data_IF_707306055265
#
_entry.id   IF_707306055265
#
_cell.length_a   1.000
_cell.length_b   1.000
_cell.length_c   1.000
_cell.angle_alpha   90.00
_cell.angle_beta   90.00
_cell.angle_gamma   90.00
#
_symmetry.space_group_name_H-M   'P 1'
#
loop_
_entity.id
_entity.type
_entity.pdbx_description
1 polymer ?
#
# COMPACT_ATOMS: atom_id res chain seq x y z
N UNK A 1 15.21 14.55 -4.88
CA UNK A 1 14.19 13.64 -4.34
C UNK A 1 13.07 14.06 -2.80
N UNK A 2 12.12 14.21 -3.06
CA UNK A 2 11.33 13.56 -2.07
C UNK A 2 11.31 12.35 -0.97
N UNK A 3 11.94 12.88 0.29
CA UNK A 3 11.62 11.71 0.94
C UNK A 3 10.56 11.47 1.55
N UNK A 4 10.36 9.97 1.29
CA UNK A 4 9.14 9.45 2.03
C UNK A 4 9.20 9.13 3.52
N UNK A 5 7.86 9.47 4.05
CA UNK A 5 6.99 9.57 5.25
C UNK A 5 7.77 8.44 6.09
N UNK A 6 7.30 7.03 4.90
CA UNK A 6 7.61 5.84 5.48
C UNK A 6 7.66 4.59 4.35
N UNK A 7 8.66 4.14 4.11
CA UNK A 7 8.95 2.80 3.25
C UNK A 7 9.35 1.67 4.07
N UNK A 8 8.56 0.35 3.87
CA UNK A 8 9.66 -0.82 4.33
C UNK A 8 8.83 -2.07 3.77
N UNK A 9 9.60 -3.37 3.24
CA UNK A 9 8.58 -4.09 2.51
C UNK A 9 7.96 -4.96 3.85
N UNK A 10 6.62 -5.76 3.90
CA UNK A 10 6.13 -6.51 4.58
C UNK A 10 5.49 -7.69 4.37
N UNK A 11 5.64 -8.70 4.78
CA UNK A 11 5.13 -9.69 4.47
C UNK A 11 3.55 -10.20 4.74
N UNK A 12 2.88 -10.64 3.95
CA UNK A 12 1.48 -11.00 4.67
C UNK A 12 1.19 -12.44 5.65
N UNK A 13 1.02 -12.23 6.61
CA UNK A 13 0.93 -13.38 7.28
C UNK A 13 -0.50 -14.11 7.39
N UNK A 14 -1.76 -13.30 7.16
CA UNK A 14 -2.61 -13.86 7.19
C UNK A 14 -3.96 -12.93 6.67
N UNK A 15 -5.27 -13.09 6.12
CA UNK A 15 -6.15 -12.46 5.66
C UNK A 15 -7.53 -12.63 6.50
N UNK A 16 -7.94 -12.03 6.82
CA UNK A 16 -9.44 -11.91 7.61
C UNK A 16 -9.50 -12.55 8.92
N UNK A 17 -8.57 -12.04 10.14
CA UNK A 17 -8.14 -12.67 11.12
C UNK A 17 -9.40 -13.02 11.94
N UNK A 18 -10.37 -12.35 12.04
CA UNK A 18 -12.01 -12.20 12.53
C UNK A 18 -12.83 -13.21 11.93
N UNK A 19 -12.61 -13.57 10.55
CA UNK A 19 -14.00 -14.48 10.30
C UNK A 19 -14.46 -13.44 9.41
N UNK A 20 -13.91 -12.12 9.09
CA UNK A 20 -14.58 -11.09 8.89
C UNK A 20 -14.48 -11.64 6.51
N UNK A 21 -15.88 -11.57 5.67
CA UNK A 21 -15.80 -11.62 4.58
C UNK A 21 -16.49 -10.51 3.82
N UNK A 22 -16.07 -9.90 3.24
CA UNK A 22 -16.62 -8.69 1.69
C UNK A 22 -15.99 -9.73 0.67
N UNK A 23 -16.75 -9.83 -0.52
CA UNK A 23 -16.58 -10.18 -1.28
C UNK A 23 -15.74 -9.71 -2.15
N UNK A 24 -15.18 -8.52 -2.10
CA UNK A 24 -14.16 -7.38 -2.84
C UNK A 24 -12.48 -6.97 -2.02
N UNK A 25 -13.12 -7.11 -0.49
CA UNK A 25 -11.86 -6.33 0.60
C UNK A 25 -11.76 -7.48 1.36
N UNK A 26 -10.35 -7.49 1.34
CA UNK A 26 -9.95 -8.19 2.40
C UNK A 26 -9.10 -7.56 3.58
N UNK A 27 -9.08 -8.01 4.85
CA UNK A 27 -8.24 -7.12 5.64
C UNK A 27 -7.13 -8.10 5.75
N UNK A 28 -6.07 -7.70 5.68
CA UNK A 28 -4.64 -8.53 5.40
C UNK A 28 -3.82 -7.83 6.57
N UNK A 29 -3.46 -8.66 7.25
CA UNK A 29 -2.25 -8.73 8.28
C UNK A 29 -0.61 -9.20 7.90
N UNK A 30 -0.05 -7.98 8.26
CA UNK A 30 1.64 -7.52 7.94
C UNK A 30 2.15 -7.51 8.25
N UNK A 31 3.49 -8.38 8.94
CA UNK A 31 4.60 -7.93 9.48
C UNK A 31 5.89 -7.29 8.46
N UNK A 32 6.12 -6.26 8.58
CA UNK A 32 7.27 -5.26 8.61
C UNK A 32 8.30 -6.16 8.83
N UNK A 33 9.28 -5.84 7.72
CA UNK A 33 10.83 -6.65 7.68
C UNK A 33 11.88 -6.29 8.69
N UNK A 34 11.66 -4.58 8.81
CA UNK A 34 12.99 -3.89 8.87
C UNK A 34 12.77 -3.03 10.48
N UNK A 35 11.33 -2.58 10.56
CA UNK A 35 10.98 -1.83 11.41
C UNK A 35 10.16 -2.72 12.82
N UNK A 36 10.00 -4.06 12.49
CA UNK A 36 9.29 -4.84 13.50
C UNK A 36 7.38 -4.56 13.25
N UNK A 37 7.00 -3.56 12.60
CA UNK A 37 5.93 -3.18 12.63
C UNK A 37 4.29 -4.45 12.02
N UNK A 38 3.84 -4.35 13.28
CA UNK A 38 2.80 -4.97 12.69
C UNK A 38 1.48 -4.14 11.85
N UNK A 39 0.99 -4.74 10.98
CA UNK A 39 0.19 -3.73 9.94
C UNK A 39 -0.84 -4.52 9.75
N UNK A 40 -2.46 -3.86 9.80
CA UNK A 40 -3.96 -4.41 9.45
C UNK A 40 -4.13 -3.32 8.61
N UNK A 41 -4.31 -3.72 7.03
CA UNK A 41 -4.89 -2.66 5.80
C UNK A 41 -5.90 -3.62 5.44
N UNK A 42 -6.86 -2.84 4.88
CA UNK A 42 -7.94 -3.21 3.96
C UNK A 42 -7.84 -3.08 3.00
N UNK A 43 -7.66 -4.30 1.98
CA UNK A 43 -6.91 -4.10 0.38
C UNK A 43 -8.46 -4.62 -0.25
N UNK A 44 -8.55 -3.77 -1.34
CA UNK A 44 -9.38 -4.60 -2.27
C UNK A 44 -8.78 -5.30 -3.24
N UNK A 45 -9.46 -6.63 -2.57
CA UNK A 45 -8.54 -7.86 -3.20
C UNK A 45 -9.04 -8.38 -4.45
N UNK A 46 -10.06 -7.66 -5.45
CA UNK A 46 -10.66 -8.28 -6.65
C UNK A 46 -10.04 -7.34 -7.27
N UNK A 47 -9.40 -6.27 -7.00
CA UNK A 47 -8.24 -5.61 -8.10
C UNK A 47 -6.41 -5.40 -8.00
N UNK A 48 -6.83 -5.73 -6.57
CA UNK A 48 -5.28 -5.90 -6.35
C UNK A 48 -5.05 -7.44 -5.28
N UNK A 49 -5.24 -8.20 -6.22
CA UNK A 49 -4.83 -9.89 -5.55
C UNK A 49 -3.84 -9.86 -4.71
N UNK A 50 -3.90 -10.77 -3.04
CA UNK A 50 -3.01 -10.87 -2.16
C UNK A 50 -3.24 -12.28 -1.75
N UNK A 51 -2.23 -12.95 -0.93
CA UNK A 51 -2.34 -14.05 -0.65
C UNK A 51 -1.23 -13.77 1.00
N UNK A 52 -1.41 -14.83 1.64
CA UNK A 52 -0.25 -15.60 3.12
C UNK A 52 1.24 -15.69 1.79
N UNK A 53 1.80 -15.25 3.01
CA UNK A 53 2.81 -15.08 1.93
C UNK A 53 3.61 -14.39 1.36
N UNK A 54 2.37 -13.55 0.25
CA UNK A 54 3.05 -12.27 -0.67
C UNK A 54 3.97 -11.39 0.28
N UNK A 55 5.03 -10.96 -0.82
CA UNK A 55 5.77 -9.74 0.01
C UNK A 55 5.44 -8.45 -0.75
N UNK A 56 4.90 -7.60 -0.06
CA UNK A 56 4.93 -6.41 -1.17
C UNK A 56 5.84 -4.68 -0.37
N UNK A 57 6.31 -3.61 -1.15
CA UNK A 57 6.65 -2.88 -0.68
C UNK A 57 5.76 -1.71 -0.33
N UNK A 58 5.61 -1.09 0.79
CA UNK A 58 4.81 -0.46 1.34
C UNK A 58 5.63 1.25 1.58
N UNK A 59 4.89 1.95 0.79
CA UNK A 59 5.62 3.63 0.81
C UNK A 59 3.93 4.52 1.13
N UNK A 60 4.65 5.32 1.94
CA UNK A 60 3.99 6.74 2.02
C UNK A 60 4.29 7.70 2.06
N UNK A 61 3.90 8.82 1.20
CA UNK A 61 4.29 9.81 0.80
C UNK A 61 3.96 11.20 1.45
N UNK A 62 4.33 12.03 1.46
CA UNK A 62 3.42 12.94 2.03
C UNK A 62 2.53 14.12 1.10
N UNK A 63 3.48 13.81 -0.64
CA UNK A 63 2.39 14.47 -1.78
C UNK A 63 3.02 13.13 -3.04
N UNK A 64 2.03 13.57 -3.92
CA UNK A 64 1.88 12.58 -5.10
C UNK A 64 2.23 13.29 -5.74
N UNK A 65 3.06 14.62 -5.83
CA UNK A 65 3.85 15.30 -6.77
C UNK A 65 5.05 14.85 -6.65
N UNK A 66 6.32 14.57 -7.89
CA UNK A 66 7.72 14.41 -7.56
C UNK A 66 8.87 15.42 -7.27
N UNK A 67 8.30 16.60 -7.14
CA UNK A 67 8.78 17.75 -6.89
C UNK A 67 8.79 18.02 -5.05
N UNK A 68 7.61 16.95 -4.63
CA UNK A 68 7.64 17.06 -3.48
C UNK A 68 6.58 18.48 -3.41
N UNK A 69 6.31 18.86 -4.10
CA UNK A 69 4.92 20.21 -3.66
C UNK A 69 3.62 19.56 -3.50
N UNK A 70 2.68 20.74 -2.53
CA UNK A 70 1.98 20.15 -1.64
C UNK A 70 0.44 19.45 -3.08
N UNK A 71 -0.12 18.86 -2.49
CA UNK A 71 -1.30 18.30 -3.44
C UNK A 71 -2.22 19.44 -3.69
N UNK A 72 -1.99 20.68 -4.43
CA UNK A 72 -2.88 21.85 -4.63
C UNK A 72 -4.06 21.72 -5.42
N UNK A 73 -4.35 20.49 -6.09
CA UNK A 73 -5.63 20.30 -6.78
C UNK A 73 -5.66 18.62 -7.36
N UNK A 74 -6.70 18.06 -7.45
CA UNK A 74 -6.71 16.41 -7.94
C UNK A 74 -6.64 16.77 -9.30
N UNK A 75 -5.72 16.83 -10.46
CA UNK A 75 -5.82 16.74 -11.41
C UNK A 75 -5.03 15.08 -11.94
N UNK A 76 -6.10 14.64 -12.49
CA UNK A 76 -5.35 12.73 -13.21
C UNK A 76 -3.50 13.36 -13.54
N UNK A 77 -2.95 12.66 -12.70
CA UNK A 77 -1.68 13.00 -13.33
C UNK A 77 -1.70 11.94 -14.79
N UNK A 78 -1.95 12.32 -16.10
CA UNK A 78 -1.68 11.49 -17.25
C UNK A 78 -0.27 11.55 -16.80
N UNK A 79 0.37 10.37 -17.05
CA UNK A 79 1.62 9.49 -17.30
C UNK A 79 1.61 9.83 -18.57
N UNK A 80 2.41 11.06 -19.44
CA UNK A 80 3.17 10.86 -20.48
C UNK A 80 4.32 9.78 -20.48
N UNK A 81 3.76 8.68 -20.35
CA UNK A 81 4.75 7.51 -21.61
C UNK A 81 4.16 7.64 -23.22
N UNK A 82 4.42 8.44 -23.39
CA UNK A 82 5.01 8.38 -25.02
C UNK A 82 6.09 8.24 -25.51
N UNK A 83 7.17 7.91 -25.97
CA UNK A 83 8.35 6.96 -26.41
C UNK A 83 9.16 6.63 -25.40
#
# INVERSE_FOLDING_TARGET
MVDFLFDDFFSVESLNPNGEKFDKVSRIVAQSEKHGMLMHLDVNTEIYPMKKGDRFLMVLSPSLNWDGAPVTSYEKQVSLFLY
#
